data_IF_255763722359
#
_entry.id   IF_255763722359
#
_cell.length_a   1.000
_cell.length_b   1.000
_cell.length_c   1.000
_cell.angle_alpha   90.00
_cell.angle_beta   90.00
_cell.angle_gamma   90.00
#
_symmetry.space_group_name_H-M   'P 1'
#
loop_
_entity.id
_entity.type
_entity.pdbx_description
1 polymer ?
#
# COMPACT_ATOMS: atom_id res chain seq x y z
N UNK A 1 15.53 3.72 -18.11
CA UNK A 1 16.10 4.36 -16.56
C UNK A 1 16.28 5.61 -16.91
N UNK A 2 14.64 6.21 -16.97
CA UNK A 2 14.23 8.13 -17.13
C UNK A 2 14.63 8.58 -15.64
N UNK A 3 14.55 7.95 -14.92
CA UNK A 3 14.78 9.18 -13.51
C UNK A 3 16.15 9.26 -12.80
N UNK A 4 17.41 8.36 -12.98
CA UNK A 4 18.58 8.21 -13.27
C UNK A 4 19.25 9.58 -14.24
N UNK A 5 18.33 9.21 -15.76
CA UNK A 5 18.46 10.57 -16.94
C UNK A 5 18.05 12.09 -16.14
N UNK A 6 16.83 12.19 -15.78
CA UNK A 6 17.13 13.81 -14.78
C UNK A 6 17.06 14.12 -13.81
N UNK A 7 17.86 13.25 -12.58
CA UNK A 7 18.87 13.41 -11.66
C UNK A 7 20.23 13.93 -11.47
N UNK A 8 20.58 12.77 -11.84
CA UNK A 8 22.08 12.97 -12.23
C UNK A 8 22.77 12.86 -13.27
N UNK A 9 21.78 12.74 -14.53
CA UNK A 9 22.39 13.00 -15.62
C UNK A 9 22.49 14.38 -16.49
N UNK A 10 21.47 15.60 -15.85
CA UNK A 10 21.45 16.63 -16.65
C UNK A 10 22.92 17.52 -16.60
N UNK A 11 23.05 18.12 -17.75
CA UNK A 11 24.09 18.54 -17.90
C UNK A 11 24.64 19.61 -16.41
N UNK A 12 23.58 20.61 -16.38
CA UNK A 12 23.82 21.13 -15.32
C UNK A 12 24.37 21.16 -13.51
N UNK A 13 23.59 19.60 -13.39
CA UNK A 13 23.76 19.15 -12.17
C UNK A 13 25.44 18.39 -12.14
N UNK A 14 25.64 17.85 -13.52
CA UNK A 14 26.90 17.21 -13.68
C UNK A 14 28.04 17.97 -13.26
N UNK A 15 27.99 19.33 -14.04
CA UNK A 15 28.72 20.57 -14.31
C UNK A 15 28.92 21.28 -12.85
N UNK A 16 27.82 21.23 -12.25
CA UNK A 16 27.89 21.71 -10.98
C UNK A 16 28.72 21.14 -9.92
N UNK A 17 28.44 19.62 -10.08
CA UNK A 17 29.14 18.76 -9.37
C UNK A 17 31.30 18.73 -9.34
N UNK A 18 31.00 18.72 -10.51
CA UNK A 18 32.83 18.69 -10.70
C UNK A 18 33.41 20.45 -10.86
N UNK A 19 32.65 21.44 -11.42
CA UNK A 19 33.01 23.01 -11.22
C UNK A 19 32.38 24.25 -10.39
N UNK A 20 32.83 24.78 -9.77
CA UNK A 20 32.19 25.27 -9.14
C UNK A 20 31.40 26.77 -9.85
N UNK A 21 31.51 27.06 -10.88
CA UNK A 21 30.87 27.81 -12.01
C UNK A 21 30.08 27.78 -12.97
N UNK A 22 29.81 26.26 -13.36
CA UNK A 22 29.05 25.52 -14.16
C UNK A 22 27.91 25.35 -14.16
N UNK A 23 27.56 25.04 -12.76
CA UNK A 23 26.02 24.99 -12.60
C UNK A 23 25.76 24.44 -10.92
N UNK A 24 24.59 24.29 -10.31
CA UNK A 24 24.38 24.09 -9.31
C UNK A 24 23.77 22.82 -9.10
N UNK A 25 24.37 22.02 -8.37
CA UNK A 25 24.36 20.86 -7.65
C UNK A 25 23.61 20.02 -6.81
N UNK A 26 22.27 19.70 -6.87
CA UNK A 26 21.64 19.49 -6.07
C UNK A 26 21.69 18.34 -5.49
N UNK A 27 22.43 17.63 -4.32
CA UNK A 27 22.36 16.63 -4.06
C UNK A 27 20.74 16.36 -3.21
N UNK A 28 20.40 15.41 -3.89
CA UNK A 28 18.93 14.90 -3.30
C UNK A 28 18.70 14.72 -1.61
N UNK A 29 20.44 14.04 -0.88
CA UNK A 29 20.20 13.26 0.03
C UNK A 29 20.42 15.10 1.36
N UNK A 30 21.00 16.05 0.61
CA UNK A 30 20.99 17.06 1.92
C UNK A 30 20.35 17.86 1.20
N UNK A 31 19.28 18.63 0.22
CA UNK A 31 18.60 19.55 0.41
C UNK A 31 17.68 19.03 1.26
N UNK A 32 17.37 20.69 1.47
CA UNK A 32 16.04 21.20 2.59
C UNK A 32 15.54 22.15 1.55
N UNK A 33 13.99 22.20 2.25
CA UNK A 33 13.10 23.12 1.31
C UNK A 33 12.12 23.05 2.85
N UNK A 34 11.54 24.45 2.32
CA UNK A 34 10.66 25.12 3.21
C UNK A 34 9.00 25.36 2.96
N UNK A 35 8.31 25.49 3.47
CA UNK A 35 6.95 25.35 3.37
C UNK A 35 6.50 26.68 3.62
N UNK A 36 6.26 27.97 3.46
CA UNK A 36 6.23 28.92 4.25
C UNK A 36 4.56 28.91 4.67
N UNK A 37 4.47 29.31 5.83
CA UNK A 37 3.22 28.94 6.76
C UNK A 37 2.38 30.27 6.70
N UNK A 38 1.03 30.78 6.50
CA UNK A 38 0.66 31.91 6.40
C UNK A 38 0.92 32.29 7.77
N UNK A 39 0.93 34.12 8.13
CA UNK A 39 0.94 34.57 9.06
C UNK A 39 -0.74 34.56 9.77
N UNK A 40 -1.32 34.83 11.22
CA UNK A 40 -2.11 34.53 11.81
C UNK A 40 -2.39 32.90 12.66
N UNK A 41 -1.66 32.45 12.84
CA UNK A 41 -1.33 31.46 13.81
C UNK A 41 -2.48 31.71 15.07
N UNK A 42 -3.54 31.27 15.11
CA UNK A 42 -4.18 31.38 16.12
C UNK A 42 -3.64 31.02 17.69
N UNK A 43 -4.37 31.76 18.97
CA UNK A 43 -3.72 31.17 20.18
C UNK A 43 -4.35 29.88 20.12
N UNK A 44 -3.40 28.75 20.55
CA UNK A 44 -3.81 27.31 21.02
C UNK A 44 -4.62 27.38 21.92
N UNK A 45 -5.60 27.08 21.88
CA UNK A 45 -6.43 26.67 22.50
C UNK A 45 -6.96 24.92 23.21
N UNK A 46 -6.77 24.52 24.63
CA UNK A 46 -7.12 23.12 25.02
C UNK A 46 -8.42 22.59 24.62
N UNK A 47 -8.32 21.35 24.34
CA UNK A 47 -9.55 20.57 23.52
C UNK A 47 -10.27 20.55 25.43
N UNK A 48 -11.34 20.70 25.26
CA UNK A 48 -12.21 20.98 26.16
C UNK A 48 -13.24 19.50 26.46
N UNK A 49 -13.66 18.19 26.89
CA UNK A 49 -14.37 18.30 26.89
C UNK A 49 -15.49 17.80 25.73
N UNK A 50 -15.79 16.75 25.27
CA UNK A 50 -17.14 17.02 24.47
C UNK A 50 -18.32 16.86 25.67
N UNK A 51 -19.26 17.71 25.97
CA UNK A 51 -20.77 17.57 26.57
C UNK A 51 -21.51 16.08 26.70
N UNK A 52 -22.15 15.52 26.96
CA UNK A 52 -22.78 14.40 26.98
C UNK A 52 -24.11 14.90 25.83
N UNK A 53 -24.64 14.03 25.43
CA UNK A 53 -25.76 13.74 24.52
C UNK A 53 -25.37 14.70 22.99
N UNK A 54 -24.45 14.91 22.68
CA UNK A 54 -24.00 15.42 21.42
C UNK A 54 -24.08 13.93 20.39
N UNK A 55 -24.53 14.42 19.36
CA UNK A 55 -23.85 13.05 18.06
C UNK A 55 -22.77 12.87 18.03
N UNK A 56 -22.66 11.78 18.10
CA UNK A 56 -21.38 10.99 17.73
C UNK A 56 -20.80 10.39 16.42
N UNK A 57 -19.89 10.38 15.91
CA UNK A 57 -19.61 10.25 14.25
C UNK A 57 -18.99 8.62 15.00
N UNK A 58 -19.29 7.87 13.54
CA UNK A 58 -18.58 6.44 13.40
C UNK A 58 -17.82 6.23 12.09
N UNK A 59 -16.52 6.35 12.01
CA UNK A 59 -15.81 6.20 11.18
C UNK A 59 -14.82 4.79 10.93
N UNK A 60 -15.56 4.33 9.92
CA UNK A 60 -14.68 2.77 9.63
C UNK A 60 -13.68 3.22 8.74
N UNK A 61 -12.52 2.88 8.94
CA UNK A 61 -11.07 2.96 8.56
C UNK A 61 -10.38 1.45 7.92
N UNK A 62 -10.44 1.70 6.23
CA UNK A 62 -9.72 0.50 5.74
C UNK A 62 -8.39 1.02 5.27
N UNK A 63 -7.43 0.00 5.53
CA UNK A 63 -6.05 0.19 5.13
C UNK A 63 -5.73 -1.20 4.99
N UNK A 64 -4.53 -1.10 3.80
CA UNK A 64 -3.45 -1.84 3.74
C UNK A 64 -4.27 -3.80 3.26
N UNK A 65 -5.28 -3.62 2.66
CA UNK A 65 -5.99 -4.81 2.30
C UNK A 65 -5.08 -5.73 1.56
N UNK A 66 -4.40 -5.63 0.75
CA UNK A 66 -3.42 -6.42 0.11
C UNK A 66 -4.07 -7.43 -0.41
N UNK A 67 -4.57 -7.14 -1.28
CA UNK A 67 -5.45 -8.73 -2.09
C UNK A 67 -4.19 -9.21 -3.19
N UNK A 68 -4.28 -10.14 -2.51
CA UNK A 68 -3.64 -11.95 -3.74
C UNK A 68 -4.49 -12.30 -4.09
N UNK A 69 -5.02 -11.91 -5.47
CA UNK A 69 -6.13 -12.55 -6.75
C UNK A 69 -5.55 -14.26 -6.69
N UNK A 70 -4.46 -14.58 -6.52
CA UNK A 70 -3.89 -16.12 -6.86
C UNK A 70 -3.79 -16.44 -5.43
N UNK A 71 -3.94 -15.96 -4.35
CA UNK A 71 -4.36 -16.95 -3.17
C UNK A 71 -4.48 -18.16 -3.11
N UNK A 72 -3.32 -18.92 -2.98
CA UNK A 72 -4.02 -20.91 -3.06
C UNK A 72 -3.79 -21.46 -1.94
N UNK A 73 -4.79 -21.61 -1.33
CA UNK A 73 -4.87 -22.27 0.34
C UNK A 73 -4.10 -23.67 -0.45
N UNK A 74 -3.17 -24.30 0.46
CA UNK A 74 -2.38 -25.86 0.62
C UNK A 74 -0.73 -25.40 -0.37
N UNK A 75 -0.26 -24.11 -0.99
CA UNK A 75 0.47 -24.01 -0.96
C UNK A 75 1.90 -23.64 -0.12
N UNK A 76 2.79 -23.63 -0.69
CA UNK A 76 3.64 -22.91 0.48
C UNK A 76 3.70 -21.50 0.77
N UNK A 77 3.87 -21.29 2.14
CA UNK A 77 3.64 -20.13 2.90
C UNK A 77 5.37 -19.59 3.14
N UNK A 78 5.82 -20.36 3.11
CA UNK A 78 7.41 -20.32 3.72
C UNK A 78 8.31 -20.36 2.49
N UNK A 79 8.15 -19.72 1.51
CA UNK A 79 8.93 -19.59 -0.19
C UNK A 79 10.29 -18.76 -0.01
N UNK A 80 11.11 -18.67 -1.15
CA UNK A 80 12.12 -18.05 -0.70
C UNK A 80 12.06 -16.47 -1.83
N UNK A 81 10.49 -16.55 -2.07
CA UNK A 81 9.98 -15.35 -2.93
C UNK A 81 9.66 -14.09 -1.57
N UNK A 82 9.69 -13.32 -2.71
CA UNK A 82 9.21 -12.32 -1.45
C UNK A 82 7.47 -12.02 -1.20
N UNK A 83 6.86 -12.55 -1.95
CA UNK A 83 5.54 -13.17 -1.66
C UNK A 83 5.13 -14.73 -2.34
N UNK A 84 5.01 -15.47 -1.35
CA UNK A 84 4.60 -17.11 -1.27
C UNK A 84 2.89 -17.02 -1.25
N UNK A 85 2.23 -18.16 -0.37
CA UNK A 85 1.09 -18.90 -0.83
C UNK A 85 0.35 -18.66 -1.74
N UNK A 86 0.91 -18.63 -3.39
CA UNK A 86 0.37 -18.47 -4.66
C UNK A 86 1.24 -19.17 -5.95
N UNK A 87 0.43 -19.05 -6.83
CA UNK A 87 1.23 -20.49 -7.94
C UNK A 87 2.40 -19.59 -8.52
N UNK A 88 3.46 -20.61 -9.14
CA UNK A 88 4.48 -19.91 -10.06
C UNK A 88 3.86 -19.18 -11.36
N UNK A 89 4.01 -18.09 -11.09
CA UNK A 89 3.63 -17.37 -13.19
C UNK A 89 4.91 -17.11 -13.99
N UNK A 90 6.21 -17.91 -13.51
CA UNK A 90 7.43 -17.39 -14.39
C UNK A 90 8.41 -19.23 -13.70
N UNK A 91 9.05 -19.76 -14.87
CA UNK A 91 10.12 -20.72 -14.72
C UNK A 91 11.20 -19.73 -13.83
N UNK A 92 11.28 -18.51 -13.85
CA UNK A 92 12.70 -17.52 -13.33
C UNK A 92 12.43 -17.73 -11.70
N UNK A 93 11.24 -17.73 -11.21
CA UNK A 93 10.81 -17.97 -9.91
C UNK A 93 11.58 -18.59 -9.32
N UNK A 94 12.67 -18.43 -8.53
CA UNK A 94 13.42 -18.98 -7.70
C UNK A 94 12.36 -19.88 -6.65
N UNK A 95 11.21 -20.81 -6.25
CA UNK A 95 10.55 -21.24 -5.30
C UNK A 95 11.62 -22.70 -5.29
N UNK A 96 12.17 -22.33 -4.28
CA UNK A 96 13.14 -23.42 -3.25
C UNK A 96 12.57 -24.91 -2.58
N UNK A 97 11.07 -24.46 -2.98
CA UNK A 97 9.96 -25.90 -2.25
C UNK A 97 9.55 -26.41 -3.25
N UNK A 98 10.37 -27.37 -3.76
CA UNK A 98 10.22 -28.57 -4.18
C UNK A 98 8.83 -29.06 -3.19
N UNK A 99 8.85 -29.38 -2.08
CA UNK A 99 7.64 -29.25 -1.11
C UNK A 99 6.99 -29.00 -0.43
N UNK A 100 5.87 -28.82 -0.25
CA UNK A 100 4.82 -27.76 0.95
C UNK A 100 5.33 -28.54 2.07
N UNK A 101 6.50 -27.49 2.85
CA UNK A 101 6.45 -27.65 4.17
C UNK A 101 5.72 -26.46 5.51
N UNK A 102 4.45 -25.35 4.35
CA UNK A 102 4.23 -25.04 5.59
C UNK A 102 2.72 -24.92 4.47
N UNK A 103 1.61 -25.11 4.56
CA UNK A 103 0.75 -25.14 3.72
C UNK A 103 -0.13 -23.63 3.97
N UNK A 104 -0.42 -22.98 3.37
CA UNK A 104 -1.22 -21.57 3.22
C UNK A 104 -2.63 -22.25 4.02
N UNK A 105 -3.00 -21.24 4.97
CA UNK A 105 -4.29 -21.25 5.06
C UNK A 105 -5.42 -21.15 4.47
N UNK A 106 -6.60 -21.33 4.71
CA UNK A 106 -7.66 -21.15 3.95
C UNK A 106 -8.33 -19.77 4.01
N UNK A 107 -8.06 -18.72 5.39
CA UNK A 107 -8.23 -17.77 5.44
C UNK A 107 -7.12 -16.64 5.58
N UNK A 108 -6.38 -17.04 4.42
CA UNK A 108 -4.57 -16.27 5.06
C UNK A 108 -3.94 -17.08 5.86
N UNK A 109 -2.37 -17.13 5.92
CA UNK A 109 -1.01 -17.22 6.34
C UNK A 109 -0.23 -15.90 7.12
N UNK A 110 0.02 -16.30 7.89
CA UNK A 110 1.28 -15.37 8.69
C UNK A 110 2.55 -15.52 8.05
N UNK A 111 2.99 -14.37 7.78
CA UNK A 111 4.04 -14.40 6.64
C UNK A 111 4.56 -13.70 5.73
N UNK A 112 5.06 -14.26 4.41
CA UNK A 112 4.64 -13.37 3.12
C UNK A 112 4.21 -14.00 2.48
N UNK A 113 2.85 -13.97 2.92
CA UNK A 113 1.42 -13.85 1.95
C UNK A 113 0.62 -12.47 2.27
N UNK A 114 -0.21 -12.70 1.12
CA UNK A 114 -1.50 -11.27 1.26
C UNK A 114 -2.92 -11.96 1.18
N UNK A 115 -3.70 -11.01 1.62
CA UNK A 115 -4.91 -11.54 1.24
C UNK A 115 -5.92 -12.34 0.64
N UNK A 116 -6.20 -13.30 0.74
CA UNK A 116 -6.93 -13.92 -0.04
C UNK A 116 -8.57 -13.10 -0.26
N UNK A 117 -9.27 -13.14 -1.44
CA UNK A 117 -10.38 -12.07 -2.06
C UNK A 117 -11.49 -12.16 -1.02
N UNK A 118 -11.74 -13.53 -0.86
CA UNK A 118 -12.91 -14.18 -0.27
C UNK A 118 -12.67 -13.64 1.27
N UNK A 119 -11.48 -13.36 2.10
CA UNK A 119 -11.48 -12.61 3.51
C UNK A 119 -11.85 -11.20 3.68
N UNK A 120 -11.83 -10.67 2.69
CA UNK A 120 -12.04 -9.24 2.14
C UNK A 120 -13.17 -8.97 2.34
N UNK A 121 -14.31 -10.18 1.64
CA UNK A 121 -15.66 -9.37 1.49
C UNK A 121 -16.32 -10.36 2.78
N UNK A 122 -15.80 -11.44 3.17
CA UNK A 122 -16.34 -11.91 4.61
C UNK A 122 -16.03 -10.84 5.63
N UNK A 123 -14.85 -10.37 5.97
CA UNK A 123 -14.85 -9.14 6.41
C UNK A 123 -15.72 -8.05 6.60
N UNK A 124 -16.29 -7.44 4.77
CA UNK A 124 -16.86 -6.59 4.54
C UNK A 124 -18.44 -6.74 4.97
N UNK A 125 -18.72 -8.66 4.63
CA UNK A 125 -20.20 -8.46 5.46
C UNK A 125 -20.52 -8.50 6.85
N UNK A 126 -19.66 -8.66 7.12
CA UNK A 126 -19.18 -8.56 9.09
C UNK A 126 -19.76 -7.69 9.12
N UNK A 127 -19.01 -6.71 8.71
CA UNK A 127 -19.32 -4.93 9.26
C UNK A 127 -20.18 -4.28 8.35
N UNK A 128 -20.96 -5.34 7.14
CA UNK A 128 -22.45 -4.38 6.77
C UNK A 128 -23.46 -5.22 7.88
N UNK A 129 -23.28 -6.43 8.53
CA UNK A 129 -23.82 -7.05 9.79
C UNK A 129 -24.21 -6.52 11.06
N UNK A 130 -22.96 -5.83 11.16
CA UNK A 130 -22.50 -5.69 12.81
C UNK A 130 -23.06 -4.02 12.86
N UNK A 131 -22.31 -3.28 11.84
CA UNK A 131 -22.27 -1.74 11.74
C UNK A 131 -23.40 -1.17 10.75
N UNK A 132 -24.53 -1.38 11.38
CA UNK A 132 -25.42 -0.18 10.41
C UNK A 132 -25.24 1.39 10.88
N UNK A 133 -24.40 1.93 11.33
CA UNK A 133 -24.51 3.19 12.35
C UNK A 133 -23.08 4.14 11.82
N UNK A 134 -23.00 3.08 10.77
CA UNK A 134 -21.06 4.25 10.47
C UNK A 134 -22.38 5.26 9.65
N UNK A 135 -21.13 6.70 9.62
CA UNK A 135 -21.08 8.08 8.97
C UNK A 135 -20.46 8.21 7.67
N UNK A 136 -19.34 7.55 7.74
CA UNK A 136 -18.46 7.41 6.74
C UNK A 136 -17.28 6.38 6.43
N UNK A 137 -16.99 6.47 5.71
CA UNK A 137 -15.71 4.90 5.51
C UNK A 137 -14.15 5.72 4.68
N UNK A 138 -13.06 5.73 5.12
CA UNK A 138 -12.07 6.18 4.99
C UNK A 138 -11.09 4.73 4.09
N UNK A 139 -10.58 4.95 3.18
CA UNK A 139 -9.87 3.85 2.88
C UNK A 139 -8.39 4.97 2.51
N UNK A 140 -7.58 4.16 2.79
CA UNK A 140 -6.32 4.35 2.32
C UNK A 140 -4.83 3.88 1.59
N UNK A 141 -5.24 3.35 1.12
CA UNK A 141 -4.53 2.63 -0.19
C UNK A 141 -4.42 1.07 0.02
N UNK A 142 -2.87 1.03 -0.74
CA UNK A 142 -2.45 -0.48 -0.02
C UNK A 142 -3.31 -1.10 -0.78
N UNK A 143 -3.87 -1.49 -1.82
CA UNK A 143 -4.73 -2.34 -2.02
C UNK A 143 -4.50 -3.64 -2.65
N UNK A 144 -2.78 -3.66 -3.44
CA UNK A 144 -2.64 -4.23 -4.23
C UNK A 144 -1.59 -5.27 -3.36
N UNK A 145 -1.50 -6.96 -3.87
CA UNK A 145 -0.37 -7.54 -3.20
C UNK A 145 0.96 -7.25 -4.05
N UNK A 146 1.65 -7.89 -2.74
CA UNK A 146 3.43 -7.64 -2.92
C UNK A 146 3.92 -8.05 -4.21
N UNK A 147 3.27 -8.98 -4.93
CA UNK A 147 3.66 -9.74 -6.08
C UNK A 147 4.21 -8.65 -7.07
N UNK A 148 5.52 -7.62 -6.78
CA UNK A 148 5.19 -6.39 -7.41
C UNK A 148 5.69 -6.89 -8.95
N UNK A 149 6.43 -8.47 -9.35
CA UNK A 149 7.01 -9.04 -10.62
C UNK A 149 6.09 -9.12 -11.35
N UNK A 150 4.72 -9.79 -10.75
CA UNK A 150 3.74 -10.21 -11.81
C UNK A 150 3.22 -8.97 -11.69
N UNK A 151 3.06 -7.51 -11.96
CA UNK A 151 2.06 -6.43 -11.87
C UNK A 151 2.26 -5.94 -12.90
N UNK A 152 0.63 -4.92 -13.54
CA UNK A 152 0.52 -4.34 -14.49
C UNK A 152 -0.26 -3.26 -14.72
N UNK A 153 -0.12 -2.44 -15.80
CA UNK A 153 -1.30 -1.09 -15.25
C UNK A 153 -2.28 -1.71 -15.60
N UNK A 154 -2.65 -2.49 -16.51
CA UNK A 154 -4.22 -3.39 -16.69
C UNK A 154 -4.33 -3.93 -15.35
N UNK A 155 -3.95 -4.75 -14.77
CA UNK A 155 -4.32 -5.60 -13.84
C UNK A 155 -4.11 -4.78 -12.17
N UNK A 156 -3.24 -3.81 -12.06
CA UNK A 156 -3.70 -3.05 -10.91
C UNK A 156 -5.06 -1.84 -11.19
N UNK A 157 -4.90 -1.28 -12.52
CA UNK A 157 -6.57 -0.72 -12.60
C UNK A 157 -7.75 -1.62 -12.75
N UNK A 158 -7.99 -2.85 -12.44
CA UNK A 158 -8.44 -3.73 -12.86
C UNK A 158 -9.46 -4.04 -11.48
N UNK A 159 -8.22 -4.23 -10.61
CA UNK A 159 -7.80 -4.63 -9.33
C UNK A 159 -8.66 -3.82 -7.96
N UNK A 160 -7.87 -1.95 -8.12
CA UNK A 160 -8.32 -0.87 -8.11
C UNK A 160 -10.39 -1.16 -8.13
N UNK A 161 -10.73 -1.15 -9.25
CA UNK A 161 -11.79 -0.74 -9.40
C UNK A 161 -12.62 -1.79 -8.94
N UNK A 162 -12.03 -3.26 -8.93
CA UNK A 162 -12.90 -4.47 -8.38
C UNK A 162 -13.23 -4.17 -6.99
N UNK A 163 -12.09 -3.97 -6.17
CA UNK A 163 -11.78 -3.32 -4.64
C UNK A 163 -12.66 -2.24 -4.12
N UNK A 164 -12.64 -1.23 -5.26
CA UNK A 164 -13.73 -0.11 -5.31
C UNK A 164 -15.02 -0.33 -5.23
N UNK A 165 -15.69 -1.21 -6.29
CA UNK A 165 -16.99 -1.79 -6.29
C UNK A 165 -17.56 -2.25 -5.22
N UNK A 166 -16.51 -3.41 -4.56
CA UNK A 166 -16.81 -4.27 -3.38
C UNK A 166 -17.02 -3.83 -2.44
N UNK A 167 -16.20 -2.46 -1.69
CA UNK A 167 -16.65 -1.41 -0.73
C UNK A 167 -17.80 -0.80 -0.99
N UNK A 168 -18.08 -1.07 -2.20
CA UNK A 168 -19.34 0.09 -1.95
C UNK A 168 -20.76 -0.73 -2.02
N UNK A 169 -20.61 -1.81 -2.34
CA UNK A 169 -21.46 -2.72 -2.73
C UNK A 169 -22.70 -3.25 -1.11
#
# INVERSE_FOLDING_TARGET
MYVLGQIIVEPHQICGLLLDDCGKFIDPFNSTWSVPIPDGQPTPVDKKPVPGGKPMLKALHLTDIHLDMQYTPGLEAKCSEPQCCRPQQSPNEISIAADVQQPAGQWGMVGDCDAPYWLLTNMLEFIQKNHKDLDYVMVSGDLTSHADWDYSRESHMAMVKNISDTIRS
#
